data_IF_498133636254
#
_entry.id   IF_498133636254
#
_cell.length_a   1.000
_cell.length_b   1.000
_cell.length_c   1.000
_cell.angle_alpha   90.00
_cell.angle_beta   90.00
_cell.angle_gamma   90.00
#
_symmetry.space_group_name_H-M   'P 1'
#
loop_
_entity.id
_entity.type
_entity.pdbx_description
1 polymer ?
#
# COMPACT_ATOMS: atom_id res chain seq x y z
N UNK A 1 12.38 -3.05 -11.12
CA UNK A 1 10.64 -2.71 -11.08
C UNK A 1 10.23 -1.32 -11.60
N UNK A 2 9.26 -1.54 -12.06
CA UNK A 2 8.60 -0.23 -12.70
C UNK A 2 8.92 0.99 -12.01
N UNK A 3 8.31 2.29 -11.97
CA UNK A 3 8.61 3.37 -11.23
C UNK A 3 9.52 3.97 -11.08
N UNK A 4 9.56 5.27 -10.54
CA UNK A 4 10.41 5.89 -9.50
C UNK A 4 10.05 6.33 -8.47
N UNK A 5 10.63 7.66 -7.85
CA UNK A 5 9.80 8.63 -7.08
C UNK A 5 8.65 9.13 -7.92
N UNK A 6 7.55 9.27 -6.73
CA UNK A 6 6.49 9.85 -7.21
C UNK A 6 5.45 9.02 -7.96
N UNK A 7 5.84 7.87 -8.37
CA UNK A 7 5.06 6.59 -8.88
C UNK A 7 4.30 5.84 -7.88
N UNK A 8 2.96 5.16 -8.33
CA UNK A 8 2.58 4.10 -7.57
C UNK A 8 3.00 2.62 -7.41
N UNK A 9 3.98 2.95 -8.69
CA UNK A 9 4.38 1.60 -9.03
C UNK A 9 4.86 0.68 -7.87
N UNK A 10 5.72 -0.32 -8.04
CA UNK A 10 6.53 -1.15 -7.23
C UNK A 10 7.82 -0.43 -7.17
N UNK A 11 8.52 0.49 -8.04
CA UNK A 11 9.72 0.68 -7.79
C UNK A 11 9.58 2.46 -7.47
N UNK A 12 8.46 2.89 -7.41
CA UNK A 12 8.15 4.12 -6.82
C UNK A 12 7.82 4.03 -4.80
N UNK A 13 7.21 2.81 -4.55
CA UNK A 13 6.42 2.76 -3.41
C UNK A 13 7.77 1.81 -2.26
N UNK A 14 8.11 0.49 -2.94
CA UNK A 14 8.57 -0.45 -2.50
C UNK A 14 10.06 -0.07 -2.41
N UNK A 15 10.36 -0.12 -0.69
CA UNK A 15 11.49 -0.02 -0.52
C UNK A 15 12.54 -0.93 0.37
N UNK A 16 13.75 -1.97 0.57
CA UNK A 16 14.14 -2.35 1.57
C UNK A 16 14.07 -1.93 2.80
N UNK A 17 14.37 -2.89 3.66
CA UNK A 17 14.10 -2.73 4.75
C UNK A 17 14.59 -3.56 5.13
N UNK A 18 16.12 -3.11 6.42
CA UNK A 18 16.84 -3.86 6.93
C UNK A 18 16.97 -3.94 8.59
N UNK A 19 16.51 -5.13 9.27
CA UNK A 19 16.19 -4.63 11.35
C UNK A 19 17.42 -5.26 11.42
N UNK A 20 18.37 -4.73 12.52
CA UNK A 20 19.14 -5.05 13.52
C UNK A 20 18.76 -4.83 15.04
N UNK A 21 18.75 -6.08 15.84
CA UNK A 21 18.12 -6.01 16.86
C UNK A 21 18.87 -7.30 17.84
N UNK A 22 20.16 -7.28 18.13
CA UNK A 22 20.78 -8.31 18.75
C UNK A 22 20.58 -9.13 19.70
N UNK A 23 20.02 -10.18 20.07
CA UNK A 23 19.67 -11.00 21.15
C UNK A 23 18.07 -11.25 20.92
N UNK A 24 17.29 -10.00 19.72
CA UNK A 24 15.82 -9.98 19.58
C UNK A 24 15.61 -10.75 18.57
N UNK A 25 15.83 -10.34 17.60
CA UNK A 25 15.82 -10.31 15.98
C UNK A 25 17.05 -11.75 15.50
N UNK A 26 16.23 -12.55 14.85
CA UNK A 26 17.45 -13.94 14.55
C UNK A 26 18.77 -13.27 13.21
N UNK A 27 19.79 -13.37 13.18
CA UNK A 27 20.52 -13.21 12.45
C UNK A 27 20.18 -13.74 10.83
N UNK A 28 20.24 -12.94 10.25
CA UNK A 28 20.35 -13.88 8.60
C UNK A 28 18.59 -13.84 8.65
N UNK A 29 17.64 -13.99 8.90
CA UNK A 29 16.47 -14.22 9.31
C UNK A 29 15.99 -12.80 7.12
N UNK A 30 15.16 -13.38 6.93
CA UNK A 30 14.39 -13.24 5.98
C UNK A 30 13.01 -13.12 5.80
N UNK A 31 12.32 -11.99 5.94
CA UNK A 31 10.59 -12.19 5.51
C UNK A 31 10.23 -11.99 4.76
N UNK A 32 8.65 -11.95 4.07
CA UNK A 32 8.11 -11.86 2.75
C UNK A 32 6.50 -10.62 3.40
N UNK A 33 6.82 -10.76 5.00
CA UNK A 33 5.76 -9.96 5.27
C UNK A 33 5.72 -8.35 4.19
N UNK A 34 4.10 -8.37 4.19
CA UNK A 34 3.77 -7.02 3.52
C UNK A 34 3.55 -6.31 4.67
N UNK A 35 4.40 -5.00 4.32
CA UNK A 35 4.16 -3.61 5.92
C UNK A 35 4.31 -2.67 4.50
N UNK A 36 3.72 -1.70 5.37
CA UNK A 36 4.09 -0.21 5.06
C UNK A 36 4.68 0.47 6.24
N UNK A 37 4.86 2.03 5.70
CA UNK A 37 6.01 3.17 6.47
C UNK A 37 4.78 3.15 7.85
N UNK A 38 3.67 3.37 8.00
CA UNK A 38 3.02 3.68 8.88
C UNK A 38 2.95 2.22 9.92
N UNK A 39 3.11 1.28 9.47
CA UNK A 39 3.44 0.25 10.20
C UNK A 39 4.83 0.24 11.31
N UNK A 40 5.40 1.62 10.99
CA UNK A 40 6.61 1.55 11.86
C UNK A 40 6.52 2.24 13.65
N UNK A 41 5.43 3.41 13.22
CA UNK A 41 5.14 3.75 14.49
C UNK A 41 4.38 2.51 15.21
N UNK A 42 3.53 2.05 14.88
CA UNK A 42 2.99 0.63 16.23
C UNK A 42 4.04 -0.34 16.69
N UNK A 43 4.82 -0.13 15.65
CA UNK A 43 6.10 -1.62 16.00
C UNK A 43 6.95 -1.11 17.31
N UNK A 44 7.08 0.24 16.74
CA UNK A 44 8.25 0.66 17.93
C UNK A 44 7.46 0.84 19.43
N UNK A 45 6.40 1.71 18.96
CA UNK A 45 4.94 1.24 20.36
C UNK A 45 5.07 -0.12 21.18
N UNK A 46 4.69 -1.17 20.36
CA UNK A 46 4.58 -2.56 20.60
C UNK A 46 6.24 -3.02 21.37
N UNK A 47 6.87 -2.40 20.56
CA UNK A 47 8.84 -3.34 21.15
C UNK A 47 8.77 -1.96 22.47
N UNK A 48 8.49 -1.34 22.86
CA UNK A 48 9.09 -0.11 23.83
C UNK A 48 7.77 -0.30 25.14
N UNK A 49 6.33 -0.80 24.65
CA UNK A 49 5.92 -0.98 25.55
C UNK A 49 4.87 0.42 26.40
N UNK A 50 5.11 0.96 24.84
CA UNK A 50 4.45 2.58 25.02
C UNK A 50 2.89 2.15 24.13
N UNK A 51 1.65 3.40 25.00
CA UNK A 51 0.50 3.36 23.77
C UNK A 51 1.02 4.03 22.57
N UNK A 52 0.20 3.15 21.56
CA UNK A 52 0.86 4.57 20.06
C UNK A 52 -0.46 5.17 20.20
N UNK A 53 -0.09 6.24 19.04
CA UNK A 53 -1.07 7.13 19.08
C UNK A 53 -2.34 6.82 18.26
N UNK A 54 -3.23 7.28 18.93
CA UNK A 54 -4.45 6.72 19.48
C UNK A 54 -5.49 6.47 17.55
N UNK A 55 -4.49 6.62 16.72
CA UNK A 55 -5.43 6.94 15.62
C UNK A 55 -4.26 6.94 14.32
N UNK A 56 -4.25 5.56 14.10
CA UNK A 56 -3.28 4.57 13.16
C UNK A 56 -3.39 3.59 12.35
N UNK A 57 -3.72 3.90 10.80
CA UNK A 57 -4.10 2.91 10.04
C UNK A 57 -2.95 1.77 10.08
N UNK A 58 -1.60 1.34 11.23
CA UNK A 58 -0.63 0.74 11.10
C UNK A 58 -0.75 -0.34 11.24
N UNK A 59 -0.24 -1.25 11.69
CA UNK A 59 -0.22 -2.46 12.18
C UNK A 59 0.88 -2.96 12.44
N UNK A 60 1.08 -3.65 13.43
CA UNK A 60 2.71 -3.81 14.10
C UNK A 60 3.19 -5.05 13.48
N UNK A 61 4.39 -4.91 13.12
CA UNK A 61 5.23 -6.41 12.52
C UNK A 61 6.03 -6.78 13.42
N UNK A 62 5.84 -6.60 15.07
CA UNK A 62 7.14 -7.01 15.59
C UNK A 62 6.66 -8.47 15.74
N UNK A 63 5.74 -9.25 15.92
CA UNK A 63 5.68 -11.00 16.11
C UNK A 63 6.49 -11.13 14.61
N UNK A 64 6.23 -10.48 13.19
CA UNK A 64 7.35 -11.35 12.74
C UNK A 64 8.41 -10.91 12.96
N UNK A 65 9.39 -9.55 13.21
CA UNK A 65 10.45 -9.58 13.54
C UNK A 65 11.53 -10.53 14.45
N UNK A 66 10.33 -10.58 15.81
CA UNK A 66 10.99 -11.52 16.84
C UNK A 66 10.14 -12.85 16.41
N UNK A 67 9.74 -13.78 15.60
CA UNK A 67 9.71 -14.97 14.94
C UNK A 67 8.49 -15.52 16.48
N UNK A 68 7.98 -14.60 16.85
CA UNK A 68 6.98 -14.83 18.02
C UNK A 68 5.61 -14.62 18.09
N UNK A 69 4.09 -15.71 18.29
CA UNK A 69 3.15 -14.48 17.90
C UNK A 69 2.23 -14.97 16.98
N UNK A 70 1.00 -14.50 16.65
CA UNK A 70 0.47 -14.24 15.49
C UNK A 70 0.53 -12.99 14.64
N UNK A 71 1.04 -12.82 13.49
CA UNK A 71 0.86 -11.74 12.61
C UNK A 71 -0.01 -11.54 12.18
N UNK A 72 -0.76 -9.76 12.44
CA UNK A 72 -1.76 -9.21 11.78
C UNK A 72 -2.01 -9.20 10.56
N UNK A 73 -2.28 -9.22 9.74
CA UNK A 73 -1.80 -8.45 8.10
C UNK A 73 -2.73 -7.65 8.16
N UNK A 74 -2.77 -6.72 6.91
CA UNK A 74 -4.03 -5.39 6.62
C UNK A 74 -4.64 -6.33 5.30
N UNK A 75 -5.93 -5.82 5.85
CA UNK A 75 -6.78 -6.27 5.03
C UNK A 75 -6.81 -5.67 3.36
N UNK A 76 -6.17 -4.38 3.18
CA UNK A 76 -5.68 -3.66 1.77
C UNK A 76 -4.55 -2.58 2.60
N UNK A 77 -3.51 -2.16 1.69
CA UNK A 77 -2.88 -0.86 1.27
C UNK A 77 -3.55 -0.17 0.37
N UNK A 78 -3.31 0.79 0.67
CA UNK A 78 -3.64 2.30 0.25
C UNK A 78 -2.55 3.76 -0.24
N UNK A 79 -2.22 3.83 -1.31
CA UNK A 79 -1.64 5.11 -1.31
C UNK A 79 -2.49 6.20 -2.16
N UNK A 80 -2.23 7.23 -1.95
CA UNK A 80 -2.43 8.98 -2.48
C UNK A 80 -1.21 9.45 -2.94
N UNK A 81 -1.20 9.99 -4.36
CA UNK A 81 -0.37 11.46 -4.86
C UNK A 81 -0.72 12.01 -5.53
N UNK A 82 -0.96 13.06 -5.08
CA UNK A 82 -1.39 14.16 -5.53
C UNK A 82 -1.12 15.05 -6.62
N UNK A 83 -0.12 15.54 -6.97
CA UNK A 83 0.62 15.64 -8.00
C UNK A 83 0.43 15.08 -9.72
N UNK A 84 0.45 15.54 -10.09
CA UNK A 84 0.79 15.30 -12.14
C UNK A 84 -0.16 14.43 -12.20
N UNK A 85 -1.58 15.26 -12.21
CA UNK A 85 -2.81 14.68 -12.15
C UNK A 85 -3.34 13.98 -11.67
N UNK A 86 -2.87 13.55 -10.18
CA UNK A 86 -3.29 12.72 -9.06
C UNK A 86 -3.34 11.09 -9.52
N UNK A 87 -2.88 10.28 -8.26
CA UNK A 87 -2.90 9.10 -8.58
C UNK A 87 -3.41 8.29 -7.38
N UNK A 88 -3.93 6.74 -7.49
CA UNK A 88 -4.15 6.09 -6.17
C UNK A 88 -3.68 5.01 -6.39
N UNK A 89 -3.65 3.86 -5.47
CA UNK A 89 -3.01 2.54 -5.46
C UNK A 89 -3.58 2.09 -4.68
N UNK A 90 -4.07 0.75 -4.89
CA UNK A 90 -4.28 -0.26 -3.73
C UNK A 90 -3.76 -0.96 -3.98
N UNK A 91 -3.45 -2.42 -2.98
CA UNK A 91 -3.15 -3.59 -2.97
C UNK A 91 -3.59 -4.27 -1.92
N UNK A 92 -4.19 -5.36 -2.40
CA UNK A 92 -5.15 -6.65 -1.87
C UNK A 92 -4.44 -7.82 -2.11
N UNK A 93 -3.84 -8.64 -1.29
CA UNK A 93 -3.20 -9.86 -1.19
C UNK A 93 -2.13 -9.39 -2.39
N UNK A 94 -1.73 -10.25 -3.23
CA UNK A 94 -0.80 -10.17 -5.00
C UNK A 94 -2.25 -9.45 -5.50
N UNK A 95 -3.61 -9.01 -5.69
CA UNK A 95 -3.60 -7.90 -6.92
C UNK A 95 -3.51 -6.29 -6.32
N UNK A 96 -2.75 -5.60 -7.52
CA UNK A 96 -2.47 -3.97 -6.82
C UNK A 96 -3.17 -3.54 -8.60
N UNK A 97 -4.11 -2.48 -8.32
CA UNK A 97 -4.70 -1.52 -8.70
C UNK A 97 -4.15 -0.25 -8.89
N UNK A 98 -3.84 0.24 -9.67
CA UNK A 98 -3.29 2.13 -9.97
C UNK A 98 -4.39 2.57 -10.62
N UNK A 99 -5.06 3.97 -10.51
CA UNK A 99 -5.76 4.55 -10.81
C UNK A 99 -4.84 6.27 -10.73
N UNK A 100 -4.65 6.54 -12.15
CA UNK A 100 -4.08 7.32 -12.81
C UNK A 100 -4.64 8.66 -13.53
N UNK A 101 -4.37 9.66 -13.57
CA UNK A 101 -5.04 11.03 -13.87
C UNK A 101 -6.72 10.91 -13.47
N UNK A 102 -5.89 10.97 -11.42
CA UNK A 102 -7.53 10.99 -10.71
C UNK A 102 -8.35 12.34 -11.05
N UNK A 103 -7.66 13.32 -11.07
CA UNK A 103 -8.07 15.09 -11.67
C UNK A 103 -8.39 15.16 -12.92
N UNK A 104 -8.55 14.09 -13.77
CA UNK A 104 -9.04 14.05 -15.32
C UNK A 104 -10.12 13.54 -15.69
N UNK A 105 -11.33 13.18 -15.43
CA UNK A 105 -12.20 12.26 -16.07
C UNK A 105 -11.99 11.55 -17.08
N UNK A 106 -11.70 12.57 -18.48
CA UNK A 106 -11.28 11.75 -19.54
C UNK A 106 -10.17 11.02 -19.76
N UNK A 107 -8.99 11.32 -19.21
CA UNK A 107 -7.93 10.53 -19.19
C UNK A 107 -7.39 9.63 -17.55
N UNK A 108 -8.81 9.86 -16.95
CA UNK A 108 -8.70 8.52 -15.65
C UNK A 108 -8.44 7.26 -16.49
N UNK A 109 -7.69 6.87 -15.74
CA UNK A 109 -7.67 5.11 -16.27
C UNK A 109 -7.19 4.11 -15.14
N UNK A 110 -7.34 3.28 -15.12
CA UNK A 110 -7.00 2.05 -13.30
C UNK A 110 -6.37 0.92 -14.20
N UNK A 111 -5.22 0.46 -13.98
CA UNK A 111 -4.32 -0.56 -14.34
C UNK A 111 -4.48 -1.56 -13.22
N UNK A 112 -4.10 -2.63 -13.98
CA UNK A 112 -4.44 -3.91 -12.45
C UNK A 112 -3.13 -4.89 -13.09
N UNK A 113 -2.93 -5.23 -12.37
CA UNK A 113 -1.39 -6.26 -11.82
C UNK A 113 -1.26 -7.24 -10.91
N UNK A 114 -0.99 -8.40 -10.85
CA UNK A 114 -0.80 -9.31 -10.07
C UNK A 114 1.03 -9.56 -9.91
N UNK A 115 1.38 -9.19 -8.70
CA UNK A 115 2.47 -9.35 -7.82
C UNK A 115 3.12 -10.55 -8.00
N UNK A 116 2.12 -11.82 -7.90
CA UNK A 116 2.84 -12.75 -7.61
C UNK A 116 3.67 -13.60 -8.87
N UNK A 117 3.14 -13.04 -10.01
CA UNK A 117 3.00 -13.43 -11.43
C UNK A 117 4.09 -12.45 -12.40
N UNK A 118 3.66 -10.86 -11.93
CA UNK A 118 4.56 -9.77 -12.98
C UNK A 118 4.96 -8.55 -11.61
N UNK A 119 5.97 -9.03 -10.93
CA UNK A 119 6.54 -7.84 -9.58
C UNK A 119 6.94 -6.62 -10.41
N UNK A 120 7.45 -7.13 -11.58
CA UNK A 120 7.70 -5.60 -12.91
C UNK A 120 6.68 -4.37 -13.00
N UNK A 121 5.09 -5.06 -13.04
CA UNK A 121 3.95 -4.44 -13.33
C UNK A 121 3.95 -4.23 -14.70
N UNK A 122 4.75 -5.05 -15.66
CA UNK A 122 4.68 -4.64 -17.10
C UNK A 122 3.67 -4.96 -18.30
N UNK A 123 2.42 -5.93 -17.43
CA UNK A 123 1.52 -6.21 -17.83
C UNK A 123 0.19 -6.06 -17.31
N UNK A 124 -0.25 -4.60 -17.55
CA UNK A 124 -1.77 -4.53 -17.47
C UNK A 124 -2.87 -5.49 -17.59
N UNK A 125 -3.20 -6.15 -16.82
CA UNK A 125 -4.48 -7.16 -16.88
C UNK A 125 -5.55 -6.85 -16.05
N UNK A 126 -6.18 -5.60 -16.46
CA UNK A 126 -7.35 -5.13 -16.18
C UNK A 126 -8.19 -5.57 -16.66
N UNK A 127 -8.25 -5.17 -18.29
CA UNK A 127 -9.54 -5.99 -19.25
C UNK A 127 -9.45 -7.13 -18.90
N UNK A 128 -8.72 -8.18 -18.25
CA UNK A 128 -8.99 -9.68 -18.63
C UNK A 128 -9.62 -9.69 -17.11
N UNK A 129 -9.59 -8.82 -16.26
CA UNK A 129 -10.49 -9.24 -14.50
C UNK A 129 -10.88 -7.85 -14.17
N UNK A 130 -12.06 -7.39 -15.05
CA UNK A 130 -12.80 -6.33 -14.58
C UNK A 130 -13.56 -6.51 -13.28
N UNK A 131 -13.96 -7.53 -12.11
CA UNK A 131 -14.49 -7.79 -11.23
C UNK A 131 -13.49 -7.43 -10.10
N UNK A 132 -12.32 -7.65 -10.14
CA UNK A 132 -11.20 -7.18 -9.44
C UNK A 132 -10.92 -5.70 -10.06
N UNK A 133 -11.13 -5.03 -10.49
CA UNK A 133 -10.85 -3.52 -10.85
C UNK A 133 -11.72 -3.30 -10.08
N UNK A 134 -12.79 -3.50 -10.25
CA UNK A 134 -14.24 -2.75 -9.51
C UNK A 134 -14.24 -2.88 -8.15
N UNK A 135 -13.64 -4.17 -7.61
CA UNK A 135 -13.74 -4.63 -5.88
C UNK A 135 -12.50 -3.56 -5.46
N UNK A 136 -11.23 -3.40 -6.06
CA UNK A 136 -10.34 -2.40 -5.75
C UNK A 136 -10.49 -0.87 -6.06
N UNK A 137 -11.18 -0.01 -6.93
CA UNK A 137 -11.59 1.06 -7.15
C UNK A 137 -12.76 0.87 -5.98
N UNK A 138 -13.41 0.26 -5.12
CA UNK A 138 -14.57 0.00 -4.62
C UNK A 138 -13.81 0.37 -3.25
N UNK A 139 -12.66 -0.16 -2.72
CA UNK A 139 -11.49 -0.13 -2.00
C UNK A 139 -11.01 1.53 -2.00
N UNK A 140 -10.73 1.54 -3.09
CA UNK A 140 -9.60 3.27 -3.22
C UNK A 140 -10.72 3.96 -2.80
N UNK A 141 -12.19 4.02 -3.05
CA UNK A 141 -13.30 5.04 -2.69
C UNK A 141 -13.57 5.10 -1.36
N UNK A 142 -13.58 3.93 -0.37
CA UNK A 142 -14.19 3.68 1.06
C UNK A 142 -12.73 4.26 1.41
N UNK A 143 -11.76 4.12 0.95
CA UNK A 143 -10.18 4.35 1.97
C UNK A 143 -10.14 6.01 1.74
N UNK A 144 -10.48 6.52 0.91
CA UNK A 144 -10.11 7.65 0.56
C UNK A 144 -10.67 8.58 1.81
N UNK A 145 -9.96 9.29 2.13
CA UNK A 145 -10.75 10.51 3.36
C UNK A 145 -9.89 12.09 3.07
N UNK A 146 -11.42 12.80 2.80
CA UNK A 146 -11.05 14.26 2.28
C UNK A 146 -9.96 14.78 3.15
N UNK A 147 -9.16 15.76 2.89
CA UNK A 147 -8.31 16.48 3.56
C UNK A 147 -8.43 18.33 2.72
N UNK A 148 -8.84 18.79 4.27
CA UNK A 148 -8.62 20.35 3.86
C UNK A 148 -7.58 20.95 3.16
N UNK A 149 -6.48 20.40 3.66
CA UNK A 149 -5.03 21.02 2.83
C UNK A 149 -5.18 20.29 1.65
N UNK A 150 -4.90 18.73 0.85
CA UNK A 150 -4.70 18.28 0.02
C UNK A 150 -6.56 17.63 -0.62
N UNK A 151 -6.90 18.51 -1.32
CA UNK A 151 -8.29 17.96 -1.81
C UNK A 151 -7.78 17.05 -3.36
N UNK A 152 -8.42 16.09 -3.33
CA UNK A 152 -8.85 15.82 -4.67
C UNK A 152 -9.86 15.83 -4.92
N UNK A 153 -9.84 16.98 -5.77
CA UNK A 153 -11.06 17.98 -6.84
C UNK A 153 -11.67 17.22 -7.61
N UNK A 154 -11.78 16.27 -7.83
CA UNK A 154 -12.57 15.31 -9.24
C UNK A 154 -13.10 14.43 -8.10
N UNK A 155 -14.39 14.13 -7.75
CA UNK A 155 -15.79 13.27 -7.36
C UNK A 155 -15.07 11.79 -7.72
N UNK A 156 -14.09 11.01 -6.98
CA UNK A 156 -13.88 9.31 -7.11
C UNK A 156 -15.48 8.58 -7.57
N UNK A 157 -16.46 9.50 -7.67
CA UNK A 157 -17.63 9.08 -7.69
C UNK A 157 -17.78 8.19 -9.04
N UNK A 158 -17.68 7.13 -9.16
CA UNK A 158 -18.37 6.07 -10.24
C UNK A 158 -19.71 6.08 -9.60
N UNK A 159 -20.39 6.86 -10.67
CA UNK A 159 -21.94 6.12 -10.50
C UNK A 159 -21.96 5.31 -11.29
#
# INVERSE_FOLDING_TARGET
>A
LRGVKRDMYEGGIRVPMIVRYPGKVKAGSVTHHVSAFWDVMPTLAELTQTVPYERTDGISFLPTLLGKGKQREHDYLYWEFHESGGKIAVRKDNWKAITLNVLDPERRVTELYNLSEDLHEDNNVASLYPEIVRDLEQIMNEAHVDSDVFTFTSPMIIK
#
